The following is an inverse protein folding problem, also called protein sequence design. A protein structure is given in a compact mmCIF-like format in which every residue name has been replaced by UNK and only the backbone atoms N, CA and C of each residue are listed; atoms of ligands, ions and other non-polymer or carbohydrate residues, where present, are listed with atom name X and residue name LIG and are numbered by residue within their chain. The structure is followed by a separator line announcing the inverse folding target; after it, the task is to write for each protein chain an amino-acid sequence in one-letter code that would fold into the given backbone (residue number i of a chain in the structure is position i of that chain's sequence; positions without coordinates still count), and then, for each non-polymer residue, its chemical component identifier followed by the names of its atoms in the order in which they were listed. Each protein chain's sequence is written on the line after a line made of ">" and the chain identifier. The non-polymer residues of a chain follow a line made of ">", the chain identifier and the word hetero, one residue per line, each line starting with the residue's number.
data_IF_864267339553
#
_entry.id   IF_864267339553
#
_cell.length_a   1.000
_cell.length_b   1.000
_cell.length_c   1.000
_cell.angle_alpha   90.00
_cell.angle_beta   90.00
_cell.angle_gamma   90.00
#
_symmetry.space_group_name_H-M   'P 1'
#
loop_
_entity.id
_entity.type
_entity.pdbx_description
1 polymer ?
#
# COMPACT_ATOMS: atom_id res chain seq x y z
N UNK A 1 -1.01 2.84 -19.94
CA UNK A 1 -0.78 4.09 -18.71
C UNK A 1 -1.10 3.61 -17.72
N UNK A 2 -0.33 4.59 -16.61
CA UNK A 2 -0.97 4.13 -14.80
C UNK A 2 -2.44 5.08 -14.86
N UNK A 3 -2.77 4.92 -13.74
CA UNK A 3 -4.27 5.43 -13.37
C UNK A 3 -4.13 6.86 -13.31
N UNK A 4 -2.71 7.60 -13.16
CA UNK A 4 -2.67 9.06 -13.16
C UNK A 4 -2.81 9.52 -14.57
N UNK A 5 -2.30 8.52 -15.68
CA UNK A 5 -2.48 9.38 -16.91
C UNK A 5 -3.80 8.73 -17.50
N UNK A 6 -4.13 7.57 -17.20
CA UNK A 6 -5.68 7.29 -17.24
C UNK A 6 -6.63 8.70 -17.04
N UNK A 7 -6.65 9.46 -15.90
CA UNK A 7 -7.46 10.12 -15.63
C UNK A 7 -7.25 11.25 -15.70
N UNK A 8 -6.16 11.74 -16.31
CA UNK A 8 -5.21 12.80 -16.97
C UNK A 8 -6.27 12.89 -18.33
N UNK A 9 -5.87 11.87 -18.71
CA UNK A 9 -6.37 11.71 -20.63
C UNK A 9 -7.70 11.43 -20.73
N UNK A 10 -9.16 11.55 -19.47
CA UNK A 10 -10.16 11.43 -19.65
C UNK A 10 -10.47 9.84 -20.07
N UNK A 11 -9.96 9.01 -19.91
CA UNK A 11 -9.84 7.26 -20.69
C UNK A 11 -9.64 6.39 -19.46
N UNK A 12 -10.13 6.77 -18.26
CA UNK A 12 -10.66 5.95 -16.93
C UNK A 12 -11.44 5.52 -16.76
N UNK A 13 -11.97 4.22 -16.19
CA UNK A 13 -13.07 3.56 -16.43
C UNK A 13 -13.25 3.73 -14.81
N UNK A 14 -14.67 3.39 -14.80
CA UNK A 14 -15.38 3.73 -13.20
C UNK A 14 -14.95 3.26 -12.01
N UNK A 15 -14.12 1.94 -12.38
CA UNK A 15 -13.53 0.86 -11.30
C UNK A 15 -12.40 1.57 -11.17
N UNK A 16 -11.29 1.82 -11.98
CA UNK A 16 -10.00 2.95 -11.94
C UNK A 16 -10.68 3.79 -11.43
N UNK A 17 -11.19 5.05 -10.98
CA UNK A 17 -11.54 6.18 -10.78
C UNK A 17 -11.98 5.88 -9.37
N UNK A 18 -12.17 4.82 -9.26
CA UNK A 18 -12.79 4.31 -7.47
C UNK A 18 -11.02 4.21 -6.81
N UNK A 19 -10.56 3.35 -7.46
CA UNK A 19 -9.18 2.92 -6.85
C UNK A 19 -8.60 4.42 -6.95
N UNK A 20 -8.18 5.21 -7.88
CA UNK A 20 -7.23 6.71 -8.19
C UNK A 20 -7.89 7.36 -6.72
N UNK A 21 -8.73 7.96 -6.83
CA UNK A 21 -9.59 8.21 -5.06
C UNK A 21 -9.28 7.62 -4.20
N UNK A 22 -9.51 6.55 -3.66
CA UNK A 22 -9.22 5.84 -2.53
C UNK A 22 -8.13 6.19 -2.51
N UNK A 23 -7.13 5.86 -3.51
CA UNK A 23 -5.61 5.26 -3.00
C UNK A 23 -5.02 6.88 -3.01
N UNK A 24 -5.72 8.08 -3.86
CA UNK A 24 -5.16 9.48 -3.52
C UNK A 24 -5.95 9.78 -2.24
N UNK A 25 -7.03 9.09 -1.42
CA UNK A 25 -7.37 9.96 -0.11
C UNK A 25 -6.16 8.92 0.85
N UNK A 26 -5.47 8.08 0.70
CA UNK A 26 -5.16 6.97 1.69
C UNK A 26 -3.38 7.43 1.91
N UNK A 27 -2.74 8.22 0.64
CA UNK A 27 -1.71 8.83 0.77
C UNK A 27 -1.73 10.08 1.34
N UNK A 28 -2.75 10.98 1.31
CA UNK A 28 -3.12 12.05 1.62
C UNK A 28 -3.23 11.74 3.69
N UNK A 29 -3.61 10.77 4.20
CA UNK A 29 -3.58 10.74 5.58
C UNK A 29 -2.19 9.90 5.51
N UNK A 30 -1.96 9.15 5.04
CA UNK A 30 -0.63 8.45 5.35
C UNK A 30 0.49 9.21 5.65
N UNK A 31 0.79 10.55 4.55
CA UNK A 31 1.61 11.61 4.61
C UNK A 31 1.15 12.90 5.71
N UNK A 32 0.08 12.69 6.71
CA UNK A 32 -0.08 13.43 7.18
C UNK A 32 0.11 12.75 8.84
N UNK A 33 -0.16 11.08 9.09
CA UNK A 33 -0.03 10.38 10.23
C UNK A 33 -0.46 9.21 9.80
N UNK A 34 0.69 8.51 10.10
CA UNK A 34 0.63 6.97 9.57
C UNK A 34 -0.35 5.94 10.05
N UNK A 35 -0.44 6.57 11.52
CA UNK A 35 -1.22 5.96 12.48
C UNK A 35 -2.81 6.20 12.51
N UNK A 36 -2.87 7.20 11.19
CA UNK A 36 -4.87 7.35 11.19
C UNK A 36 -5.25 6.17 11.20
N UNK A 37 -6.42 6.30 12.24
CA UNK A 37 -7.48 5.43 11.96
C UNK A 37 -7.85 4.45 11.04
N UNK A 38 -8.72 5.26 9.88
CA UNK A 38 -8.89 5.22 8.65
C UNK A 38 -7.78 3.94 8.11
N UNK A 39 -6.77 4.33 8.48
CA UNK A 39 -5.51 3.57 7.82
C UNK A 39 -5.68 1.79 7.96
N UNK A 40 -6.09 1.95 9.26
CA UNK A 40 -5.73 0.33 10.05
C UNK A 40 -4.06 0.05 10.04
N UNK A 41 -3.31 1.11 9.75
CA UNK A 41 -1.81 0.52 10.22
C UNK A 41 -1.39 -0.63 10.69
N UNK A 42 -0.67 -1.26 10.32
CA UNK A 42 -0.02 -2.50 10.96
C UNK A 42 1.32 -3.01 9.88
N UNK A 43 1.92 -3.55 11.10
CA UNK A 43 3.17 -4.12 11.02
C UNK A 43 2.80 -5.96 10.02
N UNK A 44 3.70 -6.06 9.17
CA UNK A 44 3.12 -7.27 8.46
C UNK A 44 5.00 -8.10 9.04
N UNK A 45 4.99 -8.86 9.77
CA UNK A 45 6.15 -9.57 10.38
C UNK A 45 6.71 -10.51 9.02
N UNK A 46 6.05 -11.45 8.89
CA UNK A 46 5.98 -12.04 7.06
C UNK A 46 6.98 -10.91 6.46
N UNK A 47 6.73 -10.72 5.96
CA UNK A 47 7.47 -9.79 5.15
C UNK A 47 8.67 -8.94 5.52
N UNK A 48 8.44 -8.19 6.52
CA UNK A 48 9.39 -7.86 7.72
C UNK A 48 10.34 -8.56 7.84
N UNK A 49 10.71 -9.85 8.10
CA UNK A 49 11.53 -11.09 7.88
C UNK A 49 11.86 -11.29 6.82
N UNK A 50 10.99 -11.14 5.89
CA UNK A 50 11.40 -11.66 4.45
C UNK A 50 12.57 -10.50 3.51
N UNK A 51 12.43 -9.13 4.05
CA UNK A 51 12.92 -8.06 3.35
C UNK A 51 14.16 -7.35 4.52
N UNK A 52 14.03 -7.71 5.91
CA UNK A 52 14.93 -7.19 6.71
C UNK A 52 14.76 -6.31 7.44
N UNK A 53 13.40 -5.06 6.50
CA UNK A 53 13.15 -4.08 7.20
C UNK A 53 11.52 -4.09 7.23
N UNK A 54 11.00 -2.91 8.23
CA UNK A 54 9.89 -3.26 8.41
C UNK A 54 8.74 -2.89 7.46
N UNK A 55 8.23 -3.21 7.02
CA UNK A 55 6.79 -3.57 6.22
C UNK A 55 5.47 -3.20 6.63
N UNK A 56 5.06 -2.27 6.31
CA UNK A 56 3.46 -1.82 7.19
C UNK A 56 2.82 -1.98 5.66
N UNK A 57 1.59 -2.17 6.64
CA UNK A 57 0.01 -2.57 5.58
C UNK A 57 -0.72 -0.97 5.89
N UNK A 58 -1.68 -0.21 4.92
CA UNK A 58 -2.53 0.50 5.17
C UNK A 58 -3.61 -0.03 4.43
N UNK A 59 -4.83 0.32 4.76
CA UNK A 59 -6.28 0.06 3.60
C UNK A 59 -6.43 1.15 3.28
N UNK A 60 -7.03 1.05 2.08
CA UNK A 60 -7.82 1.87 1.12
C UNK A 60 -9.02 2.61 1.57
N UNK A 61 -10.13 1.56 1.98
CA UNK A 61 -11.02 1.13 1.89
C UNK A 61 -11.29 0.52 3.46
N UNK A 62 -12.32 0.41 4.20
CA UNK A 62 -12.41 -0.49 5.60
C UNK A 62 -14.00 -1.06 5.14
N UNK A 63 -14.44 -2.20 5.96
CA UNK A 63 -15.35 -3.01 5.98
C UNK A 63 -15.50 -3.64 4.31
N UNK A 64 -14.77 -4.02 3.73
CA UNK A 64 -14.28 -4.64 1.98
C UNK A 64 -13.38 -5.41 2.27
N UNK A 65 -13.26 -6.48 2.45
CA UNK A 65 -12.55 -7.45 2.38
C UNK A 65 -11.44 -8.26 1.02
N UNK A 66 -12.63 -7.46 -0.12
CA UNK A 66 -11.96 -7.31 -1.55
C UNK A 66 -10.84 -6.28 -1.92
N UNK A 67 -11.15 -5.18 -0.68
CA UNK A 67 -10.17 -3.69 -0.75
C UNK A 67 -8.87 -4.18 -1.18
N UNK A 68 -8.46 -3.12 -1.97
CA UNK A 68 -6.99 -3.04 -2.01
C UNK A 68 -6.50 -2.65 -0.68
N UNK A 69 -4.89 -2.71 -0.81
CA UNK A 69 -4.19 -2.77 -0.05
C UNK A 69 -2.87 -1.59 -0.56
N UNK A 70 -2.11 -0.76 0.24
CA UNK A 70 -1.03 -0.24 0.32
C UNK A 70 -0.23 -0.77 1.08
N UNK A 71 1.05 -1.19 0.59
CA UNK A 71 2.33 -1.78 1.42
C UNK A 71 3.37 -0.72 1.21
N UNK A 72 4.09 -0.25 2.11
CA UNK A 72 4.82 0.68 2.83
C UNK A 72 5.97 0.49 3.39
N UNK A 73 7.11 1.16 3.12
CA UNK A 73 8.57 1.22 4.29
C UNK A 73 8.77 2.20 4.69
N UNK A 74 9.32 2.98 5.74
CA UNK A 74 9.95 4.36 6.07
C UNK A 74 11.50 4.17 5.26
N UNK A 75 12.02 5.05 4.87
CA UNK A 75 13.14 5.23 4.11
C UNK A 75 12.73 5.23 2.76
N UNK A 76 13.94 5.90 2.02
CA UNK A 76 15.42 5.87 2.31
C UNK A 76 16.01 6.76 3.37
N UNK A 77 15.19 8.09 3.20
CA UNK A 77 15.57 9.13 4.04
C UNK A 77 15.38 9.33 5.68
N UNK A 78 15.05 10.05 6.35
CA UNK A 78 14.96 10.26 7.47
C UNK A 78 13.49 11.00 7.27
N UNK A 79 12.17 10.24 7.68
CA UNK A 79 11.05 10.44 7.24
C UNK A 79 10.28 10.24 6.43
N UNK A 80 10.75 9.83 5.47
CA UNK A 80 10.07 9.26 4.19
C UNK A 80 9.24 7.99 4.14
N UNK A 81 8.46 8.18 3.49
CA UNK A 81 7.37 6.58 3.38
C UNK A 81 7.86 6.21 1.60
N UNK A 82 7.88 5.35 1.44
CA UNK A 82 8.48 4.68 0.34
C UNK A 82 7.00 3.27 -0.02
N UNK A 83 6.22 4.15 -0.89
CA UNK A 83 5.15 3.25 -1.20
C UNK A 83 5.59 2.12 -2.05
N UNK A 84 5.86 0.67 -1.73
CA UNK A 84 6.22 -0.49 -2.18
C UNK A 84 5.03 -1.55 -3.50
N UNK A 85 3.82 -1.30 -2.14
CA UNK A 85 2.99 -1.98 -3.52
C UNK A 85 1.20 -1.36 -3.21
N UNK A 86 0.54 -1.55 -4.00
CA UNK A 86 -0.86 -1.68 -4.44
C UNK A 86 -1.62 -2.74 -4.70
N UNK A 87 -1.56 -3.40 -3.89
CA UNK A 87 -2.12 -5.14 -4.38
C UNK A 87 -3.48 -5.95 -3.25
N UNK A 88 -4.20 -6.61 -3.88
CA UNK A 88 -5.59 -6.96 -3.38
C UNK A 88 -5.10 -7.75 -1.18
N UNK A 89 -5.65 -7.14 -0.41
CA UNK A 89 -5.60 -8.44 0.40
C UNK A 89 -5.09 -9.84 0.15
N UNK A 90 -4.52 -10.35 0.58
CA UNK A 90 -4.24 -11.97 0.14
C UNK A 90 -5.26 -12.59 0.94
N UNK A 91 -6.08 -13.15 0.61
CA UNK A 91 -7.92 -13.62 0.93
C UNK A 91 -7.01 -14.67 1.93
N UNK A 92 -7.50 -14.01 3.23
CA UNK A 92 -7.64 -14.88 4.55
C UNK A 92 -7.34 -16.27 5.28
N UNK A 93 -7.59 -17.29 4.17
CA UNK A 93 -7.88 -18.71 4.18
C UNK A 93 -6.21 -19.56 4.13
N UNK A 94 -5.82 -19.29 3.83
CA UNK A 94 -3.86 -20.00 4.08
C UNK A 94 -3.13 -19.49 4.74
N UNK A 95 -2.10 -20.21 5.63
CA UNK A 95 -1.00 -19.80 5.96
C UNK A 95 -0.02 -19.76 5.22
N UNK A 96 0.79 -18.64 4.92
CA UNK A 96 1.56 -17.91 3.82
C UNK A 96 0.62 -17.05 2.68
N UNK A 97 -0.36 -16.56 3.03
CA UNK A 97 -0.63 -15.66 2.20
C UNK A 97 -0.22 -14.40 1.35
N UNK A 98 0.39 -13.68 2.53
CA UNK A 98 1.83 -12.95 2.36
C UNK A 98 2.62 -13.16 1.39
N UNK A 99 3.17 -14.66 1.14
CA UNK A 99 4.13 -15.38 0.19
C UNK A 99 3.72 -15.00 -0.97
N UNK A 100 2.50 -14.63 -1.53
CA UNK A 100 2.33 -14.12 -3.18
C UNK A 100 1.91 -12.59 -2.87
N UNK A 101 2.56 -11.91 -2.35
CA UNK A 101 2.38 -10.73 -2.40
C UNK A 101 3.53 -10.51 -3.31
N UNK A 102 3.47 -9.39 -4.56
CA UNK A 102 4.51 -9.32 -5.25
C UNK A 102 4.42 -7.77 -4.60
N UNK A 103 6.02 -7.29 -3.66
CA UNK A 103 6.26 -6.11 -4.24
C UNK A 103 7.30 -5.54 -4.64
N UNK A 104 7.47 -3.94 -4.79
CA UNK A 104 8.49 -3.63 -5.52
C UNK A 104 9.76 -3.70 -5.12
N UNK A 105 11.42 -3.84 -5.30
CA UNK A 105 12.00 -3.67 -5.16
C UNK A 105 12.39 -2.74 -3.73
N UNK A 106 13.31 -2.66 -2.77
CA UNK A 106 13.12 -2.30 -1.06
C UNK A 106 14.10 -0.87 -1.39
N UNK A 107 13.62 0.11 -1.50
CA UNK A 107 14.74 1.83 -1.28
C UNK A 107 16.23 0.87 -0.45
N UNK A 108 16.98 1.29 -1.33
CA UNK A 108 18.16 1.60 -0.81
C UNK A 108 18.47 2.07 0.54
N UNK A 109 18.40 1.91 2.02
CA UNK A 109 18.29 2.58 2.94
C UNK A 109 19.48 3.51 3.05
N UNK A 110 19.80 4.70 3.69
CA UNK A 110 20.63 5.70 3.64
C UNK A 110 20.83 5.58 5.35
N UNK A 111 22.07 4.95 5.41
CA UNK A 111 22.46 4.68 7.16
C UNK A 111 23.74 5.83 7.40
#
# INVERSE_FOLDING_TARGET
>A
MDLSQKNAAGTISKKELTLYTKWGKAMRLLSQDPSYPSLHTHDIEPLTKRYGVKVWQSYLENNTSRAMRMYWVYGPDRQDITIIGLEPHPEDKKNGAYDKVTLSDMPVMDV
#
